data_IF_978580446369
#
_entry.id   IF_978580446369
#
_cell.length_a   1.000
_cell.length_b   1.000
_cell.length_c   1.000
_cell.angle_alpha   90.00
_cell.angle_beta   90.00
_cell.angle_gamma   90.00
#
_symmetry.space_group_name_H-M   'P 1'
#
loop_
_entity.id
_entity.type
_entity.pdbx_description
1 polymer ?
#
# COMPACT_ATOMS: atom_id res chain seq x y z
N UNK A 1 29.45 -6.78 -7.08
CA UNK A 1 28.75 -8.01 -7.37
C UNK A 1 27.34 -6.95 -7.63
N UNK A 2 26.60 -7.42 -8.72
CA UNK A 2 25.34 -6.71 -9.16
C UNK A 2 24.11 -7.92 -7.76
N UNK A 3 23.69 -7.30 -7.32
CA UNK A 3 22.73 -7.83 -5.65
C UNK A 3 21.31 -8.57 -6.61
N UNK A 4 21.09 -9.45 -5.84
CA UNK A 4 19.19 -9.64 -6.45
C UNK A 4 18.45 -8.57 -6.87
N UNK A 5 18.74 -7.15 -6.65
CA UNK A 5 17.85 -6.29 -7.23
C UNK A 5 18.11 -5.87 -8.41
N UNK A 6 19.61 -5.67 -8.78
CA UNK A 6 20.39 -5.31 -9.66
C UNK A 6 20.10 -6.32 -10.71
N UNK A 7 20.07 -7.95 -10.89
CA UNK A 7 19.84 -8.68 -11.70
C UNK A 7 18.07 -8.91 -11.70
N UNK A 8 17.43 -8.38 -10.91
CA UNK A 8 16.15 -8.57 -11.00
C UNK A 8 15.85 -7.53 -12.35
N UNK A 9 15.80 -5.99 -12.09
CA UNK A 9 15.94 -5.12 -13.01
C UNK A 9 16.26 -5.19 -14.31
N UNK A 10 17.73 -5.75 -14.49
CA UNK A 10 18.32 -5.73 -15.46
C UNK A 10 18.06 -6.86 -16.56
N UNK A 11 17.78 -8.02 -16.20
CA UNK A 11 17.61 -9.29 -16.72
C UNK A 11 15.92 -9.23 -16.90
N UNK A 12 14.96 -9.11 -16.31
CA UNK A 12 13.92 -9.26 -15.98
C UNK A 12 12.63 -7.88 -16.25
N UNK A 13 13.16 -6.79 -15.81
CA UNK A 13 11.77 -5.86 -15.70
C UNK A 13 12.57 -4.84 -16.96
N UNK A 14 13.53 -4.08 -17.31
CA UNK A 14 14.03 -3.21 -18.71
C UNK A 14 13.54 -4.06 -19.62
N UNK A 15 14.04 -5.14 -20.10
CA UNK A 15 13.76 -6.40 -21.15
C UNK A 15 12.30 -6.04 -21.68
N UNK A 16 11.32 -6.53 -20.49
CA UNK A 16 10.07 -6.43 -20.47
C UNK A 16 9.37 -5.07 -20.97
N UNK A 17 9.94 -3.87 -20.27
CA UNK A 17 9.16 -2.91 -19.80
C UNK A 17 9.91 -2.51 -21.76
N UNK A 18 11.12 -2.63 -22.02
CA UNK A 18 11.22 -2.08 -23.38
C UNK A 18 10.55 -2.49 -24.30
N UNK A 19 9.88 -3.95 -24.19
CA UNK A 19 8.92 -4.03 -24.88
C UNK A 19 8.02 -4.25 -25.01
N UNK A 20 7.17 -2.87 -24.36
CA UNK A 20 6.08 -2.17 -23.98
C UNK A 20 6.29 -0.43 -24.87
N UNK A 21 7.10 -0.53 -25.30
CA UNK A 21 6.86 1.08 -25.88
C UNK A 21 7.34 1.89 -25.53
N UNK A 22 7.97 1.30 -24.01
CA UNK A 22 7.85 2.86 -23.06
C UNK A 22 9.34 3.09 -23.27
N UNK A 23 9.11 4.31 -23.25
CA UNK A 23 10.79 5.24 -23.21
C UNK A 23 11.99 5.26 -22.68
N UNK A 24 13.03 5.41 -22.86
CA UNK A 24 14.18 5.10 -21.99
C UNK A 24 13.96 5.97 -20.82
N UNK A 25 13.86 7.13 -20.42
CA UNK A 25 13.79 8.11 -19.61
C UNK A 25 12.53 7.42 -18.30
N UNK A 26 11.40 7.13 -18.91
CA UNK A 26 10.07 6.43 -18.27
C UNK A 26 10.66 5.11 -17.58
N UNK A 27 10.91 4.11 -18.66
CA UNK A 27 11.67 2.98 -18.00
C UNK A 27 12.71 2.89 -17.38
N UNK A 28 13.64 4.16 -17.16
CA UNK A 28 14.50 4.39 -15.78
C UNK A 28 14.13 4.92 -14.59
N UNK A 29 13.59 6.05 -14.75
CA UNK A 29 12.38 6.20 -13.38
C UNK A 29 11.88 5.12 -12.77
N UNK A 30 10.86 4.64 -13.49
CA UNK A 30 10.62 3.29 -12.78
C UNK A 30 11.40 2.63 -12.36
N UNK A 31 12.68 2.14 -12.96
CA UNK A 31 13.30 1.33 -12.54
C UNK A 31 14.05 1.28 -10.93
N UNK A 32 14.36 2.61 -11.33
CA UNK A 32 15.44 3.66 -10.15
C UNK A 32 14.02 3.24 -8.97
N UNK A 33 12.51 3.73 -9.09
CA UNK A 33 11.78 3.73 -7.90
C UNK A 33 10.94 2.24 -7.49
N UNK A 34 11.39 0.97 -8.66
CA UNK A 34 11.40 -0.16 -8.09
C UNK A 34 13.04 -0.53 -7.12
N UNK A 35 13.50 -0.41 -7.75
CA UNK A 35 14.92 -0.40 -6.98
C UNK A 35 15.11 -0.05 -6.06
N UNK A 36 14.67 1.48 -5.54
CA UNK A 36 15.02 1.52 -4.46
C UNK A 36 14.04 1.21 -3.46
N UNK A 37 12.71 0.60 -3.59
CA UNK A 37 12.03 0.25 -2.90
C UNK A 37 12.51 -1.39 -2.34
N UNK A 38 12.82 -2.32 -3.89
CA UNK A 38 12.87 -3.27 -3.08
C UNK A 38 14.30 -3.26 -2.26
N UNK A 39 15.62 -2.38 -2.54
CA UNK A 39 16.48 -2.41 -2.03
C UNK A 39 16.24 -2.02 -0.34
N UNK A 40 15.15 -1.10 -0.46
CA UNK A 40 15.07 -0.62 1.25
C UNK A 40 14.40 -1.47 2.38
N UNK A 41 13.69 -2.54 1.80
CA UNK A 41 12.94 -3.30 2.03
C UNK A 41 13.70 -4.96 2.44
N UNK A 42 14.55 -5.44 1.40
CA UNK A 42 15.57 -6.33 0.91
C UNK A 42 17.03 -6.24 2.41
N UNK A 43 17.36 -5.13 2.08
CA UNK A 43 18.25 -4.04 3.34
C UNK A 43 17.88 -5.19 4.63
N UNK A 44 16.81 -4.17 5.43
CA UNK A 44 16.16 -4.69 6.26
C UNK A 44 15.31 -5.86 6.52
N UNK A 45 15.72 -6.91 5.42
CA UNK A 45 14.82 -8.37 5.42
C UNK A 45 14.93 -8.94 6.93
N UNK A 46 16.13 -9.12 7.41
CA UNK A 46 16.58 -10.06 8.63
C UNK A 46 15.73 -9.13 10.04
N UNK A 47 14.63 -7.84 9.63
CA UNK A 47 14.60 -7.26 10.94
C UNK A 47 13.12 -7.98 10.43
N UNK A 48 12.41 -8.99 10.86
CA UNK A 48 11.28 -9.32 11.21
C UNK A 48 10.16 -8.46 11.58
N UNK A 49 10.46 -7.94 12.58
CA UNK A 49 9.38 -6.84 13.29
C UNK A 49 8.76 -5.59 11.89
N UNK A 50 9.89 -4.96 11.53
CA UNK A 50 10.40 -4.03 10.83
C UNK A 50 9.55 -4.64 8.78
N UNK A 51 10.24 -5.27 8.72
CA UNK A 51 9.57 -6.57 7.42
C UNK A 51 8.36 -6.74 7.89
N UNK A 52 7.68 -7.31 8.91
CA UNK A 52 5.97 -7.95 8.54
C UNK A 52 5.42 -6.84 8.65
N UNK A 53 5.99 -5.69 9.66
CA UNK A 53 4.96 -4.39 9.91
C UNK A 53 5.04 -3.96 8.25
N UNK A 54 5.85 -3.57 7.48
CA UNK A 54 5.51 -2.93 6.03
C UNK A 54 5.48 -3.74 4.95
N UNK A 55 5.35 -5.22 4.65
CA UNK A 55 4.98 -6.03 4.14
C UNK A 55 3.32 -6.19 4.48
N UNK A 56 2.74 -5.13 5.34
CA UNK A 56 1.20 -5.27 5.61
C UNK A 56 0.15 -5.03 4.63
N UNK A 57 1.21 -3.96 3.86
CA UNK A 57 0.29 -2.98 3.41
C UNK A 57 0.24 -3.79 1.59
N UNK A 58 1.36 -4.50 1.51
CA UNK A 58 0.30 -5.71 0.63
C UNK A 58 -0.07 -6.76 0.29
N UNK A 59 -0.34 -7.13 1.86
CA UNK A 59 -0.65 -8.73 1.69
C UNK A 59 -1.95 -8.92 1.44
N UNK A 60 -3.29 -8.05 1.09
CA UNK A 60 -4.30 -8.13 0.50
C UNK A 60 -4.80 -8.24 -0.38
N UNK A 61 -3.87 -7.59 -1.83
CA UNK A 61 -3.68 -8.06 -3.31
C UNK A 61 -2.58 -9.41 -2.80
N UNK A 62 -1.54 -9.22 -2.36
CA UNK A 62 -0.58 -10.54 -2.44
C UNK A 62 -0.98 -11.65 -2.32
N UNK A 63 -1.96 -12.19 -1.43
CA UNK A 63 -3.00 -13.04 -0.95
C UNK A 63 -3.59 -14.01 -2.77
N UNK A 64 -3.75 -12.91 -3.60
CA UNK A 64 -4.75 -13.22 -4.62
C UNK A 64 -3.92 -13.34 -6.19
N UNK A 65 -1.79 -13.25 -5.77
CA UNK A 65 -1.47 -13.10 -6.60
C UNK A 65 -0.88 -14.64 -7.54
N UNK A 66 -0.61 -15.03 -8.48
CA UNK A 66 0.59 -15.62 -9.07
C UNK A 66 1.60 -15.73 -10.10
N UNK A 67 2.42 -16.48 -9.71
CA UNK A 67 2.35 -18.34 -9.37
C UNK A 67 2.00 -17.75 -7.81
N UNK A 68 1.00 -18.85 -6.73
CA UNK A 68 1.13 -19.21 -5.66
C UNK A 68 2.74 -19.50 -4.92
N UNK A 69 3.07 -18.28 -4.38
CA UNK A 69 4.37 -18.04 -3.32
C UNK A 69 4.14 -18.74 -1.88
N UNK A 70 5.37 -18.34 -1.75
CA UNK A 70 5.25 -17.52 0.24
C UNK A 70 5.25 -15.93 -0.24
N UNK A 71 4.15 -16.09 1.00
CA UNK A 71 3.20 -14.98 0.93
C UNK A 71 3.90 -13.44 1.40
N UNK A 72 5.35 -13.85 2.00
CA UNK A 72 6.13 -12.83 2.07
C UNK A 72 7.50 -11.91 0.30
N UNK A 73 7.55 -13.08 -0.24
CA UNK A 73 7.72 -13.12 -1.81
C UNK A 73 6.54 -12.31 -2.07
N UNK A 74 5.52 -12.62 -1.84
CA UNK A 74 4.14 -11.91 -2.76
C UNK A 74 3.94 -10.27 -2.77
N UNK A 75 4.36 -10.27 -1.16
CA UNK A 75 4.10 -8.90 -0.74
C UNK A 75 4.91 -8.06 -1.02
N UNK A 76 6.32 -9.07 -0.78
CA UNK A 76 7.54 -7.58 -1.08
C UNK A 76 7.37 -7.39 -2.59
N UNK A 77 6.77 -8.58 -3.59
CA UNK A 77 6.34 -7.66 -5.01
C UNK A 77 5.47 -6.66 -4.94
N UNK A 78 4.39 -6.72 -4.28
CA UNK A 78 3.27 -5.63 -4.00
C UNK A 78 4.06 -4.87 -3.47
N UNK A 79 4.65 -4.68 -2.66
CA UNK A 79 4.78 -3.15 -1.93
C UNK A 79 6.54 -2.41 -2.56
N UNK A 80 7.06 -3.70 -3.42
CA UNK A 80 8.29 -2.96 -4.25
C UNK A 80 8.08 -2.82 -5.60
N UNK A 81 6.97 -3.20 -5.85
CA UNK A 81 6.73 -3.69 -7.61
C UNK A 81 5.77 -2.49 -7.95
N UNK A 82 4.75 -3.07 -7.38
CA UNK A 82 3.05 -2.77 -7.57
C UNK A 82 2.82 -1.51 -7.09
N UNK A 83 3.68 -1.37 -5.79
CA UNK A 83 3.31 0.17 -5.20
C UNK A 83 4.61 0.89 -5.87
N UNK A 84 5.08 1.11 -6.95
CA UNK A 84 5.95 2.13 -7.30
C UNK A 84 5.32 2.59 -8.05
N UNK A 85 6.13 3.92 -9.11
CA UNK A 85 5.59 4.42 -10.29
C UNK A 85 5.11 3.56 -11.68
N UNK A 86 5.44 2.28 -11.21
CA UNK A 86 4.87 1.65 -12.40
C UNK A 86 3.31 1.46 -12.35
N UNK A 87 2.77 1.92 -11.07
CA UNK A 87 1.19 2.11 -11.27
C UNK A 87 1.09 3.43 -12.27
N UNK A 88 1.45 4.70 -11.45
CA UNK A 88 1.41 5.60 -12.75
C UNK A 88 1.54 5.20 -14.01
N UNK A 89 2.49 4.63 -14.48
CA UNK A 89 2.13 4.16 -16.22
C UNK A 89 1.41 3.19 -16.94
N UNK A 90 0.31 2.88 -15.47
CA UNK A 90 -0.61 1.89 -15.78
C UNK A 90 -1.92 2.03 -15.51
N UNK A 91 -1.92 3.63 -14.93
CA UNK A 91 -3.53 4.18 -14.52
C UNK A 91 -4.12 4.70 -15.27
N UNK A 92 -4.21 5.85 -15.07
CA UNK A 92 -4.75 7.26 -15.44
C UNK A 92 -3.98 7.98 -16.61
N UNK A 93 -5.09 8.77 -17.30
CA UNK A 93 -4.14 10.07 -17.94
C UNK A 93 -3.13 10.74 -17.47
N UNK A 94 -3.85 11.81 -16.28
CA UNK A 94 -3.17 12.41 -15.77
C UNK A 94 -1.79 11.97 -15.37
N UNK A 95 -1.62 10.38 -14.27
CA UNK A 95 -0.54 10.17 -13.97
C UNK A 95 0.44 9.80 -14.68
N UNK A 96 0.32 9.23 -15.53
CA UNK A 96 0.70 8.74 -16.75
C UNK A 96 1.32 10.08 -17.47
N UNK A 97 1.04 11.26 -17.47
CA UNK A 97 1.37 12.51 -17.95
C UNK A 97 2.15 13.48 -17.14
N UNK A 98 2.15 12.70 -15.51
CA UNK A 98 2.84 13.18 -14.27
C UNK A 98 4.35 12.23 -14.35
N UNK A 99 4.47 11.14 -15.14
CA UNK A 99 5.29 10.49 -15.61
C UNK A 99 6.41 11.10 -17.00
N UNK A 100 5.70 11.88 -17.33
CA UNK A 100 6.11 12.29 -18.71
C UNK A 100 5.50 11.65 -20.02
N UNK A 101 4.60 11.07 -19.64
CA UNK A 101 3.49 9.85 -20.77
C UNK A 101 2.80 10.76 -21.64
N UNK A 102 2.39 10.27 -22.85
CA UNK A 102 1.30 11.07 -23.38
C UNK A 102 -0.15 10.40 -23.30
N UNK A 103 0.02 8.82 -22.79
CA UNK A 103 -0.92 7.80 -21.84
C UNK A 103 -0.01 7.11 -21.21
N UNK A 104 -1.27 6.05 -20.67
CA UNK A 104 -0.42 4.88 -19.67
C UNK A 104 -0.38 3.93 -21.24
N UNK A 105 0.66 3.18 -20.55
CA UNK A 105 1.49 2.29 -21.76
C UNK A 105 1.68 0.83 -20.78
N UNK A 106 1.04 0.78 -19.88
CA UNK A 106 1.30 -0.33 -19.11
C UNK A 106 -0.60 -0.75 -19.15
N UNK A 107 -1.12 -1.95 -19.36
CA UNK A 107 -2.27 -2.24 -19.49
C UNK A 107 -2.50 -3.26 -18.17
N UNK A 108 -3.58 -3.29 -17.59
CA UNK A 108 -3.87 -4.26 -16.48
C UNK A 108 -3.54 -6.05 -16.93
N UNK A 109 -3.14 -6.41 -17.68
CA UNK A 109 -2.31 -7.39 -18.31
C UNK A 109 -1.30 -7.69 -18.78
N UNK A 110 -0.37 -6.42 -18.91
CA UNK A 110 1.36 -6.56 -18.66
C UNK A 110 1.63 -6.80 -17.08
N UNK A 111 0.79 -5.70 -16.23
CA UNK A 111 1.09 -5.37 -14.79
C UNK A 111 0.87 -6.77 -14.90
N UNK A 112 -0.09 -7.89 -14.68
CA UNK A 112 -0.06 -8.96 -14.38
C UNK A 112 0.96 -9.81 -15.11
N UNK A 113 1.78 -10.00 -15.99
CA UNK A 113 2.92 -10.35 -16.13
C UNK A 113 4.17 -10.17 -15.57
N UNK A 114 4.37 -8.67 -15.67
CA UNK A 114 5.07 -8.32 -14.66
C UNK A 114 5.50 -8.76 -12.98
N UNK A 115 4.30 -8.37 -12.77
CA UNK A 115 3.85 -8.92 -11.13
C UNK A 115 4.37 -10.97 -11.04
N UNK A 116 4.11 -11.44 -11.91
CA UNK A 116 3.69 -12.93 -12.19
C UNK A 116 5.27 -13.35 -12.78
N UNK A 117 6.02 -12.66 -13.16
CA UNK A 117 7.40 -12.23 -13.62
C UNK A 117 8.55 -12.19 -12.56
N UNK A 118 8.17 -11.37 -11.66
CA UNK A 118 8.93 -10.61 -10.17
C UNK A 118 8.76 -12.08 -9.25
N UNK A 119 7.07 -12.72 -9.28
CA UNK A 119 7.28 -13.29 -8.04
C UNK A 119 8.08 -14.52 -8.56
N UNK A 120 7.57 -15.02 -10.07
CA UNK A 120 8.68 -16.56 -10.26
C UNK A 120 10.28 -16.42 -9.99
N UNK A 121 10.48 -14.75 -10.45
CA UNK A 121 12.02 -14.52 -10.01
C UNK A 121 12.69 -14.43 -8.55
N UNK A 122 11.77 -13.88 -8.13
CA UNK A 122 12.28 -14.17 -6.53
C UNK A 122 12.23 -15.01 -5.65
N UNK A 123 10.97 -15.46 -6.15
CA UNK A 123 10.85 -17.52 -5.39
C UNK A 123 11.60 -17.98 -5.37
N UNK A 124 12.69 -17.84 -6.61
CA UNK A 124 13.31 -18.61 -6.71
C UNK A 124 15.31 -18.79 -5.95
N UNK A 125 15.42 -17.45 -4.95
CA UNK A 125 16.40 -17.44 -4.09
C UNK A 125 15.57 -17.89 -2.78
N UNK A 126 16.48 -17.61 -1.62
CA UNK A 126 16.71 -17.68 -0.23
C UNK A 126 17.34 -16.15 -0.05
N UNK A 127 15.60 -15.70 0.10
CA UNK A 127 15.84 -14.02 0.68
C UNK A 127 16.41 -13.88 1.94
N UNK A 128 16.47 -14.75 2.58
CA UNK A 128 17.52 -14.22 3.82
C UNK A 128 18.91 -14.41 3.88
N UNK A 129 19.59 -15.15 2.57
CA UNK A 129 20.49 -15.24 2.19
C UNK A 129 20.30 -13.61 1.24
N UNK A 130 20.15 -13.72 0.58
CA UNK A 130 20.27 -12.62 -0.80
C UNK A 130 20.05 -11.20 -0.18
N UNK A 131 19.41 -11.21 0.66
CA UNK A 131 18.83 -9.89 1.30
C UNK A 131 20.38 -8.94 1.92
N UNK A 132 21.44 -9.54 2.06
CA UNK A 132 22.57 -9.64 3.03
C UNK A 132 23.74 -8.78 1.83
N UNK A 133 23.25 -9.75 0.70
CA UNK A 133 24.11 -8.59 -0.91
C UNK A 133 23.43 -7.28 -1.20
N UNK A 134 22.40 -6.77 -0.17
CA UNK A 134 21.51 -5.65 -0.32
C UNK A 134 22.36 -4.69 0.04
N UNK A 135 22.96 -3.34 -0.18
CA UNK A 135 23.30 -2.11 0.70
C UNK A 135 21.80 -1.05 0.43
N UNK A 136 22.75 -0.30 2.10
CA UNK A 136 21.51 0.90 2.05
C UNK A 136 21.36 0.94 0.61
N UNK A 137 19.53 1.54 0.28
CA UNK A 137 19.44 2.57 -0.93
C UNK A 137 20.09 3.96 -0.89
N UNK A 138 19.65 4.56 -2.04
CA UNK A 138 20.28 6.17 -1.80
C UNK A 138 19.09 6.50 -1.21
N UNK A 139 17.78 6.50 -1.56
CA UNK A 139 16.19 7.10 -1.49
C UNK A 139 15.75 5.42 -0.87
N UNK A 140 15.29 6.03 0.28
CA UNK A 140 14.31 5.07 0.96
C UNK A 140 12.95 5.62 1.51
N UNK A 141 11.49 5.27 0.76
CA UNK A 141 10.65 5.65 1.17
C UNK A 141 9.89 5.18 2.15
N UNK A 142 10.35 4.50 3.02
CA UNK A 142 9.81 3.52 4.43
C UNK A 142 10.51 3.99 5.41
N UNK A 143 11.93 4.79 5.19
CA UNK A 143 12.58 5.09 6.52
C UNK A 143 11.96 5.67 7.45
N UNK A 144 11.22 7.06 7.28
CA UNK A 144 10.53 7.77 7.63
C UNK A 144 9.55 6.84 8.32
N UNK A 145 8.71 6.27 8.21
CA UNK A 145 7.67 5.92 8.10
C UNK A 145 7.00 5.70 9.69
N UNK A 146 8.17 4.81 10.55
CA UNK A 146 8.27 4.37 12.18
C UNK A 146 7.79 5.88 12.85
N UNK A 147 8.81 6.97 12.16
CA UNK A 147 9.15 7.91 12.90
C UNK A 147 8.09 9.13 12.68
N UNK A 148 7.78 9.52 11.29
CA UNK A 148 6.59 10.47 11.26
C UNK A 148 5.12 9.66 11.36
N UNK A 149 4.84 8.45 11.88
CA UNK A 149 3.52 7.77 11.96
C UNK A 149 3.72 6.79 12.65
N UNK A 150 4.21 7.08 14.17
CA UNK A 150 4.48 6.05 15.25
C UNK A 150 2.89 5.52 15.33
N UNK A 151 2.11 5.82 15.62
CA UNK A 151 0.55 5.15 16.31
C UNK A 151 0.13 3.97 14.69
N UNK A 152 0.26 5.00 13.42
CA UNK A 152 0.17 3.63 12.17
C UNK A 152 0.90 2.62 12.15
N UNK A 153 2.58 3.01 12.59
CA UNK A 153 3.50 1.59 12.63
C UNK A 153 3.05 0.63 13.68
N UNK A 154 2.87 1.15 15.31
CA UNK A 154 2.84 0.54 15.92
C UNK A 154 1.45 -0.51 15.81
N UNK A 155 0.21 -0.10 15.36
CA UNK A 155 -0.75 -0.72 15.04
C UNK A 155 -0.81 -1.87 13.56
N UNK A 156 0.12 -1.10 12.87
CA UNK A 156 0.24 -2.28 11.53
C UNK A 156 1.15 -3.46 12.37
N UNK A 157 1.93 -2.81 13.15
CA UNK A 157 3.16 -3.53 13.85
C UNK A 157 2.02 -4.97 14.67
N UNK A 158 1.39 -4.62 15.03
CA UNK A 158 0.19 -5.65 15.79
C UNK A 158 -0.66 -6.36 15.02
N UNK A 159 -1.42 -5.56 13.86
CA UNK A 159 -1.97 -6.18 12.62
C UNK A 159 -0.85 -7.42 12.10
N UNK A 160 0.50 -6.98 12.13
CA UNK A 160 1.13 -8.08 11.24
C UNK A 160 1.30 -9.60 11.70
N UNK A 161 0.94 -9.81 13.10
CA UNK A 161 1.14 -10.72 14.14
C UNK A 161 -0.37 -11.18 14.49
N UNK A 162 -1.44 -10.15 14.03
CA UNK A 162 -2.65 -10.81 14.50
C UNK A 162 -3.16 -11.94 13.55
N UNK A 163 -3.51 -12.88 14.07
CA UNK A 163 -4.08 -14.00 13.19
C UNK A 163 -5.74 -13.95 13.28
N UNK A 164 -6.49 -13.15 14.21
CA UNK A 164 -7.86 -12.87 14.31
C UNK A 164 -8.04 -11.17 14.90
N UNK A 165 -7.38 -11.57 16.11
CA UNK A 165 -7.19 -10.01 16.96
C UNK A 165 -6.15 -9.96 18.00
N UNK A 166 -5.73 -8.50 18.19
CA UNK A 166 -4.86 -8.45 19.49
C UNK A 166 -5.66 -7.36 20.52
N UNK A 167 -5.89 -7.49 21.71
CA UNK A 167 -5.66 -6.11 22.46
C UNK A 167 -4.14 -5.45 22.89
N UNK A 168 -4.03 -4.33 23.04
CA UNK A 168 -3.02 -3.88 23.12
C UNK A 168 -2.62 -2.75 24.25
N UNK A 169 -1.56 -2.19 24.89
CA UNK A 169 -2.28 -1.37 25.77
C UNK A 169 -1.52 0.40 24.95
N UNK A 170 -2.83 0.86 24.95
CA UNK A 170 -3.19 2.27 24.23
C UNK A 170 -1.87 2.83 23.99
N UNK A 171 -1.45 3.63 22.97
CA UNK A 171 -0.33 4.63 22.59
C UNK A 171 -0.16 5.93 22.88
N UNK A 172 0.34 7.08 23.49
CA UNK A 172 -0.33 8.27 23.17
C UNK A 172 -0.41 8.59 22.05
N UNK A 173 -1.43 9.62 21.86
CA UNK A 173 -1.66 10.30 20.71
C UNK A 173 -0.40 11.53 20.45
N UNK A 174 -0.28 11.13 19.00
CA UNK A 174 0.62 12.27 18.19
C UNK A 174 -0.02 13.35 17.95
N UNK A 175 0.50 14.62 18.07
CA UNK A 175 -0.04 16.00 17.47
C UNK A 175 0.64 16.09 15.99
N UNK A 176 -0.26 15.66 14.77
CA UNK A 176 -0.16 15.67 13.40
C UNK A 176 -0.23 17.11 13.32
N UNK A 177 0.94 17.83 12.78
CA UNK A 177 0.91 19.12 12.34
C UNK A 177 0.26 19.22 11.15
N UNK A 178 -0.91 20.36 10.74
CA UNK A 178 -1.69 20.15 9.47
C UNK A 178 -1.80 19.61 8.37
N UNK A 179 -2.51 18.91 8.17
CA UNK A 179 -2.73 18.47 6.87
C UNK A 179 -2.38 19.42 5.54
N UNK A 180 -1.01 19.27 4.85
CA UNK A 180 -1.06 20.01 4.05
C UNK A 180 -1.57 19.70 2.92
N UNK A 181 -3.02 20.14 2.60
CA UNK A 181 -3.89 20.42 1.71
C UNK A 181 -3.97 20.99 0.45
N UNK A 182 -4.08 21.14 -0.73
CA UNK A 182 -3.79 21.82 -1.68
C UNK A 182 -5.99 22.70 -1.35
N UNK A 183 -5.50 24.13 -1.21
CA UNK A 183 -6.99 24.32 -0.94
C UNK A 183 -6.80 25.18 -2.49
N UNK A 184 -7.40 24.31 -3.21
CA UNK A 184 -8.24 24.91 -4.78
C UNK A 184 -9.33 25.18 -4.17
N UNK A 185 -9.54 26.67 -4.15
CA UNK A 185 -11.32 27.29 -4.56
C UNK A 185 -11.88 27.32 -5.58
N UNK A 186 -10.97 26.27 -6.66
CA UNK A 186 -12.54 26.31 -7.61
C UNK A 186 -13.26 24.80 -7.93
N UNK A 187 -14.64 24.99 -7.14
CA UNK A 187 -15.61 24.65 -7.20
C UNK A 187 -15.58 23.95 -8.47
N UNK A 188 -14.99 23.57 -9.90
CA UNK A 188 -14.80 22.40 -10.42
C UNK A 188 -14.76 20.79 -9.83
N UNK A 189 -15.37 20.33 -9.09
CA UNK A 189 -15.33 19.03 -9.21
C UNK A 189 -15.05 18.38 -9.98
N UNK A 190 -13.47 18.40 -10.68
CA UNK A 190 -12.98 17.83 -11.44
C UNK A 190 -12.94 15.82 -10.74
N UNK A 191 -13.40 15.24 -11.36
CA UNK A 191 -13.15 13.99 -10.37
C UNK A 191 -11.65 13.75 -10.59
N UNK A 192 -11.59 13.42 -9.09
CA UNK A 192 -10.24 13.57 -8.34
C UNK A 192 -9.35 12.17 -9.45
N UNK A 193 -8.94 12.64 -10.09
CA UNK A 193 -8.24 11.31 -10.89
C UNK A 193 -6.85 10.96 -10.02
N UNK A 194 -6.49 10.99 -8.85
CA UNK A 194 -5.37 10.75 -8.17
C UNK A 194 -4.74 9.48 -9.04
N UNK A 195 -3.50 10.10 -8.97
CA UNK A 195 -1.80 9.02 -9.06
C UNK A 195 -2.01 8.10 -7.90
N UNK A 196 -1.95 7.01 -7.86
CA UNK A 196 -1.93 6.05 -6.76
C UNK A 196 -0.35 5.91 -6.04
N UNK A 197 0.18 6.52 -6.73
CA UNK A 197 1.58 7.13 -5.98
C UNK A 197 1.44 8.92 -5.36
N UNK A 198 0.79 9.43 -5.80
CA UNK A 198 1.02 10.57 -4.71
C UNK A 198 0.54 10.57 -3.47
N UNK A 199 1.94 11.26 -2.65
CA UNK A 199 1.85 11.71 -1.03
C UNK A 199 1.11 12.46 -0.81
N UNK A 200 0.09 13.55 -1.58
CA UNK A 200 -0.60 14.17 -1.11
C UNK A 200 -2.09 13.86 -0.63
N UNK A 201 -2.70 13.92 -0.03
CA UNK A 201 -3.90 14.73 0.62
C UNK A 201 -4.62 15.10 -0.16
N UNK A 202 -5.87 14.90 -1.30
CA UNK A 202 -6.45 15.64 -2.16
C UNK A 202 -7.78 15.92 -1.27
N UNK A 203 -8.91 16.87 -1.96
CA UNK A 203 -9.58 17.35 -1.38
C UNK A 203 -10.74 16.65 -0.65
N UNK A 204 -11.61 15.75 -1.59
CA UNK A 204 -12.23 14.54 -0.97
C UNK A 204 -11.78 13.33 0.27
N UNK A 205 -10.62 13.08 0.12
CA UNK A 205 -10.00 12.24 1.19
C UNK A 205 -10.14 13.33 2.24
N UNK A 206 -9.58 14.87 2.41
CA UNK A 206 -9.46 15.34 3.29
C UNK A 206 -10.58 16.00 4.15
N UNK A 207 -11.70 16.16 3.45
CA UNK A 207 -12.98 16.14 3.78
C UNK A 207 -13.48 15.11 4.50
N UNK A 208 -13.68 13.52 4.09
CA UNK A 208 -14.05 12.87 4.99
C UNK A 208 -12.91 12.93 6.15
N UNK A 209 -11.35 12.99 6.10
CA UNK A 209 -10.80 13.08 7.45
C UNK A 209 -11.00 14.00 8.91
N UNK A 210 -11.84 15.16 7.80
CA UNK A 210 -12.06 16.58 8.98
C UNK A 210 -13.33 15.95 10.02
N UNK A 211 -13.94 15.09 8.95
CA UNK A 211 -15.79 15.04 9.56
C UNK A 211 -15.13 13.38 10.55
N UNK A 212 -14.02 13.33 10.39
CA UNK A 212 -13.46 12.04 11.71
C UNK A 212 -13.24 13.03 12.71
N UNK A 213 -12.32 13.79 12.13
CA UNK A 213 -11.29 14.27 13.06
C UNK A 213 -12.25 15.03 14.23
N UNK A 214 -13.34 16.14 13.67
CA UNK A 214 -14.36 16.41 14.36
C UNK A 214 -15.27 15.75 15.33
N UNK A 215 -15.46 14.56 14.73
CA UNK A 215 -16.43 13.28 15.87
C UNK A 215 -17.84 13.23 14.61
N UNK A 216 -17.58 14.21 14.00
CA UNK A 216 -18.86 13.84 13.17
C UNK A 216 -19.02 12.49 12.67
N UNK A 217 -18.07 12.00 11.72
CA UNK A 217 -18.07 10.55 11.20
C UNK A 217 -17.44 9.72 12.63
N UNK A 218 -17.84 8.91 13.52
CA UNK A 218 -17.30 7.79 13.92
C UNK A 218 -16.29 6.95 13.30
N UNK A 219 -16.01 6.53 12.36
CA UNK A 219 -14.95 5.72 11.76
C UNK A 219 -14.64 6.28 10.39
N UNK A 220 -13.55 5.62 9.91
CA UNK A 220 -13.07 6.19 8.66
C UNK A 220 -13.07 4.66 8.27
N UNK A 221 -13.81 4.46 6.63
CA UNK A 221 -13.88 3.21 5.89
C UNK A 221 -13.24 3.30 4.77
N UNK A 222 -12.91 2.36 4.28
CA UNK A 222 -12.34 2.01 2.61
C UNK A 222 -12.30 0.21 2.02
N UNK A 223 -12.23 -0.03 1.33
CA UNK A 223 -12.14 -1.30 0.34
C UNK A 223 -11.34 -2.12 1.23
N UNK A 224 -10.02 -1.29 1.19
CA UNK A 224 -8.82 -2.16 1.65
C UNK A 224 -7.92 -0.71 1.69
N UNK A 225 -6.28 -1.25 1.63
CA UNK A 225 -5.43 -0.19 2.09
C UNK A 225 -4.80 0.32 0.35
N UNK A 226 -5.30 -0.51 -1.11
CA UNK A 226 -4.66 0.29 -1.93
C UNK A 226 -5.87 1.37 -2.77
N UNK A 227 -6.71 1.01 -1.81
CA UNK A 227 -7.90 2.15 -2.42
C UNK A 227 -7.47 3.39 -1.61
N UNK A 228 -6.76 3.54 -1.12
CA UNK A 228 -6.67 5.12 -0.35
C UNK A 228 -5.37 5.30 -0.96
N UNK A 229 -4.11 4.49 -1.14
CA UNK A 229 -3.15 5.08 -2.06
C UNK A 229 -1.97 3.68 -2.21
N UNK A 230 -1.33 3.58 -3.08
CA UNK A 230 -0.50 2.75 -3.35
C UNK A 230 1.03 3.00 -2.39
N UNK A 231 0.93 4.57 -2.21
CA UNK A 231 2.04 5.60 -1.47
C UNK A 231 2.00 4.85 -0.19
N UNK A 232 3.03 4.63 0.30
CA UNK A 232 2.88 4.28 2.04
C UNK A 232 2.61 5.26 2.68
N UNK A 233 3.67 6.99 2.28
CA UNK A 233 3.74 8.18 3.38
C UNK A 233 2.06 8.53 3.43
N UNK A 234 1.44 8.63 2.66
CA UNK A 234 -0.06 9.02 2.18
C UNK A 234 -0.91 7.63 3.31
N UNK A 235 -1.12 6.52 3.10
CA UNK A 235 -1.31 5.65 4.20
C UNK A 235 -1.42 5.88 5.19
N UNK A 236 -0.18 5.72 5.66
CA UNK A 236 0.91 5.72 6.74
C UNK A 236 -0.39 7.06 7.27
N UNK A 237 -0.15 8.19 6.70
CA UNK A 237 -0.45 9.25 7.38
C UNK A 237 -1.98 9.56 7.63
N UNK A 238 -3.02 8.83 6.63
CA UNK A 238 -4.46 8.64 6.61
C UNK A 238 -4.52 7.79 7.90
N UNK A 239 -3.93 6.38 8.30
CA UNK A 239 -3.89 5.64 9.32
C UNK A 239 -3.86 6.49 10.76
N UNK A 240 -2.51 7.40 10.69
CA UNK A 240 -2.31 8.12 11.95
C UNK A 240 -3.34 9.34 12.24
N UNK A 241 -3.74 9.74 11.22
CA UNK A 241 -4.80 11.04 11.72
C UNK A 241 -5.89 10.45 12.13
N UNK A 242 -6.74 9.18 11.45
CA UNK A 242 -7.56 8.10 12.24
C UNK A 242 -7.80 8.11 13.67
N UNK A 243 -6.74 7.15 13.61
CA UNK A 243 -6.35 6.85 15.15
C UNK A 243 -5.93 7.99 16.17
N UNK A 244 -5.36 8.92 15.68
CA UNK A 244 -5.45 10.19 16.47
C UNK A 244 -6.39 10.95 16.53
N UNK A 245 -7.15 10.69 16.02
CA UNK A 245 -8.73 11.37 16.16
C UNK A 245 -9.57 10.14 17.10
N UNK A 246 -9.16 9.49 17.79
CA UNK A 246 -10.02 7.88 18.52
C UNK A 246 -10.99 7.35 17.95
N UNK A 247 -11.32 7.40 16.12
CA UNK A 247 -11.80 7.41 15.83
C UNK A 247 -10.74 5.36 15.00
N UNK A 248 -11.55 4.00 14.51
CA UNK A 248 -10.83 3.60 14.03
C UNK A 248 -11.59 3.42 12.94
N UNK A 249 -9.96 2.74 12.50
CA UNK A 249 -10.06 2.72 10.70
C UNK A 249 -10.38 1.61 10.19
N UNK A 250 -11.71 1.33 9.25
CA UNK A 250 -11.89 -0.12 8.75
C UNK A 250 -11.66 -0.53 7.35
N UNK A 251 -11.44 -1.55 7.03
CA UNK A 251 -11.43 -2.06 5.77
C UNK A 251 -12.55 -3.06 5.52
N UNK A 252 -12.74 -4.05 4.61
CA UNK A 252 -13.00 -4.76 4.80
C UNK A 252 -12.44 -6.40 5.67
N UNK A 253 -11.32 -6.09 5.06
CA UNK A 253 -10.31 -7.48 5.84
C UNK A 253 -9.96 -6.99 6.89
N UNK A 254 -9.89 -5.45 7.33
CA UNK A 254 -9.08 -5.01 9.02
C UNK A 254 -9.87 -3.91 9.72
N UNK A 255 -10.29 -4.39 10.96
CA UNK A 255 -10.28 -3.37 12.57
C UNK A 255 -8.94 -2.37 12.71
N UNK A 256 -8.88 -1.42 12.89
CA UNK A 256 -7.76 -0.55 13.33
C UNK A 256 -8.05 0.30 14.12
N UNK A 257 -7.16 0.11 15.65
CA UNK A 257 -7.91 1.10 16.58
C UNK A 257 -6.33 1.06 17.90
N UNK A 258 -6.89 2.70 18.04
CA UNK A 258 -5.46 2.33 19.30
C UNK A 258 -5.61 1.40 20.19
N UNK A 259 -5.24 0.58 20.41
CA UNK A 259 -5.52 -0.83 21.76
C UNK A 259 -6.19 -1.92 21.05
N UNK A 260 -6.18 -1.92 19.73
CA UNK A 260 -6.90 -2.64 19.18
C UNK A 260 -6.93 -3.21 17.89
N UNK A 261 -6.52 -4.53 17.47
CA UNK A 261 -6.83 -4.63 15.87
C UNK A 261 -7.27 -5.65 15.76
N UNK A 262 -7.80 -6.24 14.39
CA UNK A 262 -8.52 -7.17 14.43
C UNK A 262 -8.74 -7.32 12.56
N UNK A 263 -8.20 -8.58 12.25
CA UNK A 263 -7.86 -9.09 11.01
C UNK A 263 -9.26 -10.52 10.64
N UNK A 264 -9.58 -10.86 8.85
CA UNK A 264 -10.33 -11.64 9.09
C UNK A 264 -9.33 -12.90 8.45
N UNK A 265 -9.71 -13.98 8.90
CA UNK A 265 -8.49 -14.89 8.67
C UNK A 265 -8.49 -15.43 7.55
N UNK A 266 -9.76 -15.56 6.23
CA UNK A 266 -9.58 -15.63 5.28
C UNK A 266 -9.70 -14.30 4.33
N UNK A 267 -8.52 -13.30 3.87
CA UNK A 267 -8.95 -12.11 3.56
C UNK A 267 -9.44 -11.98 2.12
N UNK A 268 -10.48 -11.07 1.94
CA UNK A 268 -11.15 -10.97 0.89
C UNK A 268 -10.39 -10.34 -0.18
N UNK A 269 -10.53 -10.14 -1.27
CA UNK A 269 -9.41 -9.97 -2.60
C UNK A 269 -10.17 -8.42 -2.52
N UNK A 270 -9.02 -7.02 -2.63
CA UNK A 270 -9.10 -5.89 -2.38
C UNK A 270 -10.11 -5.77 -4.02
N UNK A 271 -11.08 -4.73 -4.30
CA UNK A 271 -11.98 -4.29 -4.86
C UNK A 271 -10.98 -4.05 -5.94
N UNK A 272 -11.74 -4.30 -7.32
CA UNK A 272 -11.49 -3.51 -8.72
C UNK A 272 -12.71 -2.81 -9.75
N UNK A 273 -14.10 -2.95 -8.84
CA UNK A 273 -15.44 -2.03 -9.16
C UNK A 273 -15.88 -2.22 -7.65
N UNK A 274 -16.78 -0.64 -7.96
CA UNK A 274 -17.50 -0.28 -6.82
C UNK A 274 -18.49 -1.13 -6.45
N UNK A 275 -19.22 -2.00 -7.28
CA UNK A 275 -20.06 -3.16 -7.26
C UNK A 275 -19.52 -4.12 -6.21
N UNK A 276 -18.21 -4.69 -6.73
CA UNK A 276 -18.04 -5.47 -5.44
C UNK A 276 -18.21 -5.28 -4.25
N UNK A 277 -18.16 -4.19 -3.68
CA UNK A 277 -18.04 -3.80 -2.31
C UNK A 277 -18.92 -4.04 -1.58
N UNK A 278 -20.77 -3.62 -2.21
CA UNK A 278 -21.40 -4.26 -1.41
C UNK A 278 -21.83 -5.80 -1.19
N UNK A 279 -21.40 -6.57 -1.89
CA UNK A 279 -21.51 -8.53 -1.47
C UNK A 279 -20.46 -8.55 -0.62
N UNK A 280 -19.32 -7.61 -0.37
CA UNK A 280 -18.51 -7.82 0.33
C UNK A 280 -18.46 -7.34 2.50
N UNK A 281 -19.55 -6.37 1.41
CA UNK A 281 -19.68 -5.97 3.60
C UNK A 281 -21.08 -6.49 3.56
N UNK A 282 -22.23 -7.58 2.69
CA UNK A 282 -23.02 -8.72 3.45
C UNK A 282 -22.14 -9.54 4.10
N UNK A 283 -20.81 -9.87 3.41
CA UNK A 283 -20.08 -10.96 4.10
C UNK A 283 -19.43 -10.56 5.51
N UNK A 284 -20.27 -11.65 6.70
CA UNK A 284 -19.98 -11.37 7.83
C UNK A 284 -18.90 -12.44 8.34
N UNK A 285 -18.42 -13.60 7.44
CA UNK A 285 -17.56 -14.46 7.75
C UNK A 285 -15.91 -14.04 8.53
N UNK A 286 -15.23 -14.65 9.32
CA UNK A 286 -14.48 -14.24 10.16
C UNK A 286 -14.14 -13.08 10.93
N UNK A 287 -15.23 -11.82 10.42
CA UNK A 287 -15.52 -10.75 11.21
C UNK A 287 -15.47 -11.16 13.04
N UNK A 288 -14.66 -10.00 13.54
CA UNK A 288 -14.91 -10.05 14.94
C UNK A 288 -16.12 -9.40 15.14
N UNK A 289 -16.38 -9.00 16.68
CA UNK A 289 -17.76 -8.12 16.88
C UNK A 289 -17.43 -6.83 16.73
N UNK A 290 -16.65 -5.91 17.10
CA UNK A 290 -16.38 -4.54 16.34
C UNK A 290 -16.38 -3.96 15.29
N UNK A 291 -15.67 -4.69 14.58
CA UNK A 291 -15.40 -4.97 12.90
C UNK A 291 -16.89 -4.94 12.51
N UNK A 292 -17.42 -6.37 12.71
CA UNK A 292 -19.01 -6.50 12.20
C UNK A 292 -20.02 -5.48 12.34
N UNK A 293 -19.60 -4.88 13.42
CA UNK A 293 -20.54 -3.70 14.24
C UNK A 293 -20.85 -2.34 13.44
N UNK A 294 -19.77 -2.57 13.06
CA UNK A 294 -19.15 -1.01 11.86
C UNK A 294 -19.60 -1.43 10.30
N UNK A 295 -19.09 -2.70 10.02
CA UNK A 295 -19.49 -2.96 8.74
C UNK A 295 -21.07 -2.83 8.42
N UNK A 296 -21.65 -3.62 9.55
CA UNK A 296 -23.37 -3.67 9.47
C UNK A 296 -23.85 -2.42 9.01
N UNK A 297 -22.94 -0.76 9.41
CA UNK A 297 -23.92 0.16 9.28
C UNK A 297 -23.56 0.70 8.23
N UNK A 298 -22.66 -0.17 7.24
CA UNK A 298 -22.69 0.66 5.57
C UNK A 298 -23.52 0.00 4.73
N UNK A 299 -24.64 -1.04 5.47
CA UNK A 299 -25.60 -1.73 4.32
C UNK A 299 -26.87 -1.25 4.70
#
# INVERSE_FOLDING_TARGET
MSNIVDLYIENNFIPLVNSLDANQEVTSKISIDIHNRLSSILYRWRDEEYRNTLLMHGIEEATYYQPGSNIGVNSLVVVGIRNSLLEDAASTLLAARGLGLTKPIISDLQVRVITSDAISFLSKYDLNIKAQEVGKPQEDPFEELPFKYPLAWEVMNYLSKCKTYVNFQKDKKHSISHLNCETNNDKNIEIENQSGMDSKIGPSLNEILETVKSGEQSFFFTDSFKAISRNPEKLYKVIETVLNADAPFVTINYYLSNGYVSRRPSLLKPFHDAREIESKLKNTEGLKANHRKILKQLV
#
